data_IF_221034975291
#
_entry.id   IF_221034975291
#
_cell.length_a   1.000
_cell.length_b   1.000
_cell.length_c   1.000
_cell.angle_alpha   90.00
_cell.angle_beta   90.00
_cell.angle_gamma   90.00
#
_symmetry.space_group_name_H-M   'P 1'
#
loop_
_entity.id
_entity.type
_entity.pdbx_description
1 polymer ?
#
# COMPACT_ATOMS: atom_id res chain seq x y z
N UNK A 1 19.67 2.40 5.16
CA UNK A 1 19.59 2.05 6.50
C UNK A 1 18.98 0.41 5.94
N UNK A 2 19.20 -0.82 6.51
CA UNK A 2 18.43 -2.12 6.10
C UNK A 2 18.06 -2.56 7.60
N UNK A 3 16.53 -3.13 7.46
CA UNK A 3 16.48 -3.79 8.89
C UNK A 3 15.98 -5.19 8.38
N UNK A 4 16.14 -5.94 9.02
CA UNK A 4 15.58 -7.51 9.27
C UNK A 4 14.96 -7.52 10.10
N UNK A 5 13.58 -7.92 9.70
CA UNK A 5 12.13 -7.89 11.10
C UNK A 5 11.35 -8.23 10.40
N UNK A 6 9.52 -8.38 10.98
CA UNK A 6 8.31 -7.35 10.40
C UNK A 6 7.86 -6.30 9.72
N UNK A 7 7.71 -6.19 8.58
CA UNK A 7 7.53 -5.12 7.82
C UNK A 7 6.44 -4.37 8.55
N UNK A 8 4.95 -5.01 8.97
CA UNK A 8 3.68 -4.17 9.22
C UNK A 8 4.71 -3.84 10.69
N UNK A 9 4.98 -4.44 11.85
CA UNK A 9 5.51 -3.92 12.88
C UNK A 9 6.70 -2.89 12.76
N UNK A 10 7.09 -2.65 11.64
CA UNK A 10 7.68 -1.46 11.35
C UNK A 10 6.94 -0.11 10.90
N UNK A 11 5.93 -0.61 10.24
CA UNK A 11 5.24 0.50 9.88
C UNK A 11 4.42 1.10 10.73
N UNK A 12 3.81 0.06 12.04
CA UNK A 12 3.07 0.34 13.07
C UNK A 12 3.73 1.10 13.96
N UNK A 13 4.94 1.31 14.15
CA UNK A 13 6.00 2.25 14.65
C UNK A 13 6.70 3.29 14.26
N UNK A 14 6.36 3.62 12.83
CA UNK A 14 6.49 4.57 12.02
C UNK A 14 5.59 5.90 12.42
N UNK A 15 6.15 7.10 11.92
CA UNK A 15 5.07 8.32 12.81
C UNK A 15 4.05 8.35 11.31
N UNK A 16 3.03 9.20 11.94
CA UNK A 16 2.06 9.57 10.71
C UNK A 16 2.64 10.62 9.64
N UNK A 17 2.64 10.05 8.49
CA UNK A 17 2.87 11.01 7.62
C UNK A 17 4.73 11.38 6.92
N UNK A 18 5.48 10.40 7.73
CA UNK A 18 6.56 10.27 7.84
C UNK A 18 7.39 9.63 6.74
N UNK A 19 6.71 9.15 5.55
CA UNK A 19 7.41 8.69 3.78
C UNK A 19 6.86 9.46 3.36
N UNK A 20 7.11 9.44 1.74
CA UNK A 20 6.67 10.02 0.58
C UNK A 20 5.90 8.95 -0.34
N UNK A 21 7.08 7.18 -0.07
CA UNK A 21 6.57 6.68 -1.26
C UNK A 21 6.87 4.96 -0.16
N UNK A 22 5.39 4.33 -0.59
CA UNK A 22 6.05 2.91 -0.09
C UNK A 22 5.50 2.13 -1.02
N UNK A 23 6.24 1.04 -0.94
CA UNK A 23 6.30 -0.07 -1.69
C UNK A 23 5.52 -1.34 -0.86
N UNK A 24 4.45 -1.71 -1.40
CA UNK A 24 4.02 -3.00 -0.83
C UNK A 24 4.22 -4.58 -1.52
N UNK A 25 4.77 -5.46 -1.20
CA UNK A 25 4.49 -6.64 -2.06
C UNK A 25 4.48 -7.72 -0.96
N UNK A 26 3.70 -8.10 -0.50
CA UNK A 26 3.13 -9.30 0.58
C UNK A 26 3.49 -10.29 -0.12
N UNK A 27 3.44 -11.63 0.83
CA UNK A 27 2.90 -13.14 0.12
C UNK A 27 1.56 -13.29 -0.12
N UNK A 28 1.36 -13.53 -1.53
CA UNK A 28 0.20 -13.61 -2.14
C UNK A 28 -0.76 -14.66 -1.21
N UNK A 29 -0.16 -15.74 -0.53
CA UNK A 29 -0.70 -16.53 0.20
C UNK A 29 -1.53 -16.50 1.70
N UNK A 30 -1.08 -15.25 1.74
CA UNK A 30 -1.52 -14.21 3.24
C UNK A 30 -2.47 -12.98 2.69
N UNK A 31 -3.59 -13.09 2.47
CA UNK A 31 -4.11 -12.00 1.94
C UNK A 31 -4.32 -10.70 3.31
N UNK A 32 -4.26 -11.33 4.34
CA UNK A 32 -4.76 -10.48 5.52
C UNK A 32 -3.17 -9.80 6.31
N UNK A 33 -2.06 -9.97 5.07
CA UNK A 33 -0.36 -9.11 5.36
C UNK A 33 -0.57 -8.07 4.68
N UNK A 34 -1.36 -8.21 3.01
CA UNK A 34 -1.34 -6.91 2.53
C UNK A 34 -2.70 -6.17 2.92
N UNK A 35 -3.52 -6.47 3.82
CA UNK A 35 -4.74 -5.71 4.37
C UNK A 35 -4.06 -4.86 5.37
N UNK A 36 -3.17 -5.64 6.16
CA UNK A 36 -2.77 -4.97 7.37
C UNK A 36 -1.63 -3.90 6.94
N UNK A 37 -0.52 -4.61 6.09
CA UNK A 37 0.29 -3.55 5.41
C UNK A 37 -0.23 -1.93 4.68
N UNK A 38 -1.56 -1.96 3.75
CA UNK A 38 -2.25 -1.31 3.10
C UNK A 38 -2.54 -0.20 4.32
N UNK A 39 -3.54 -0.98 5.12
CA UNK A 39 -4.03 0.17 6.02
C UNK A 39 -2.70 1.23 6.87
N UNK A 40 -1.58 0.69 7.57
CA UNK A 40 -0.52 1.20 7.94
C UNK A 40 0.13 2.46 7.12
N UNK A 41 0.15 1.67 5.67
CA UNK A 41 0.96 2.54 4.50
C UNK A 41 0.06 3.83 4.76
N UNK A 42 -1.36 3.63 4.57
CA UNK A 42 -2.03 4.89 4.50
C UNK A 42 -2.05 5.95 5.24
N UNK A 43 -1.42 5.65 6.62
CA UNK A 43 -1.23 6.40 7.77
C UNK A 43 0.32 6.66 7.49
N UNK A 44 1.05 5.61 7.87
CA UNK A 44 2.39 6.49 7.39
C UNK A 44 2.46 7.43 5.85
N UNK A 45 2.30 6.83 4.97
CA UNK A 45 2.43 7.49 3.88
C UNK A 45 2.01 9.38 4.05
N UNK A 46 2.58 9.89 3.80
CA UNK A 46 2.66 11.55 3.52
C UNK A 46 2.37 11.99 1.97
N UNK A 47 1.76 12.07 1.07
CA UNK A 47 1.58 13.13 0.53
C UNK A 47 2.81 14.11 -0.39
N UNK A 48 2.15 15.40 0.84
CA UNK A 48 3.16 16.60 0.81
C UNK A 48 2.87 17.13 -1.13
N UNK A 49 1.81 16.22 -2.23
CA UNK A 49 1.41 16.75 -2.97
C UNK A 49 2.21 15.48 -4.31
N UNK A 50 3.38 14.72 -3.92
CA UNK A 50 4.17 13.66 -4.11
C UNK A 50 4.37 12.24 -3.96
N UNK A 51 3.55 12.14 -2.73
CA UNK A 51 3.78 10.76 -2.00
C UNK A 51 2.74 9.69 -3.14
N UNK A 52 3.04 7.99 -2.39
CA UNK A 52 2.12 7.20 -3.39
C UNK A 52 2.67 5.95 -2.52
N UNK A 53 1.16 5.00 -2.52
CA UNK A 53 1.29 3.65 -2.61
C UNK A 53 1.36 2.80 -3.37
N UNK A 54 2.49 1.52 -3.50
CA UNK A 54 2.09 0.96 -4.90
C UNK A 54 2.30 -0.59 -4.12
N UNK A 55 1.34 -1.13 -4.80
CA UNK A 55 0.99 -1.97 -3.94
C UNK A 55 0.92 -3.29 -5.05
N UNK A 56 1.77 -4.52 -5.10
CA UNK A 56 1.36 -5.92 -5.41
C UNK A 56 0.44 -6.79 -4.74
N UNK A 57 -0.43 -7.52 -5.94
CA UNK A 57 -1.23 -8.59 -5.20
C UNK A 57 -1.84 -9.54 -6.63
N UNK A 58 -2.45 -10.41 -6.12
CA UNK A 58 -2.81 -11.73 -7.07
C UNK A 58 -4.04 -10.76 -8.35
N UNK A 59 -3.89 -11.33 -9.27
CA UNK A 59 -5.27 -10.68 -10.14
C UNK A 59 -6.98 -10.74 -9.70
N UNK A 60 -6.66 -12.19 -8.95
CA UNK A 60 -8.00 -12.39 -8.61
C UNK A 60 -8.49 -11.26 -7.31
N UNK A 61 -7.66 -10.56 -6.71
CA UNK A 61 -7.44 -9.93 -5.82
C UNK A 61 -8.28 -8.50 -6.13
N UNK A 62 -9.69 -8.37 -4.99
CA UNK A 62 -10.91 -7.65 -5.30
C UNK A 62 -10.07 -6.39 -4.72
N UNK A 63 -10.01 -5.10 -4.94
CA UNK A 63 -9.50 -3.86 -5.22
C UNK A 63 -10.48 -3.14 -4.37
N UNK A 64 -11.70 -3.36 -4.23
CA UNK A 64 -12.59 -2.71 -3.42
C UNK A 64 -12.38 -2.78 -1.78
N UNK A 65 -11.67 -3.90 -1.35
CA UNK A 65 -11.07 -4.20 -0.12
C UNK A 65 -9.68 -2.60 0.31
N UNK A 66 -9.35 -2.48 -1.02
CA UNK A 66 -7.70 -2.01 -0.33
C UNK A 66 -8.47 -0.15 -0.90
N UNK A 67 -9.29 -0.45 -1.55
CA UNK A 67 -10.36 1.20 -1.92
C UNK A 67 -11.09 1.77 -0.50
N UNK A 68 -11.18 0.46 -0.01
CA UNK A 68 -12.21 0.53 1.61
C UNK A 68 -10.79 0.93 2.77
N UNK A 69 -9.62 0.59 2.64
CA UNK A 69 -8.58 0.65 3.29
C UNK A 69 -7.94 2.22 3.31
N UNK A 70 -7.94 2.45 2.44
CA UNK A 70 -7.30 4.11 1.65
C UNK A 70 -8.38 4.69 1.50
N UNK A 71 -9.41 5.30 2.33
CA UNK A 71 -10.41 6.14 1.68
C UNK A 71 -10.09 7.32 1.19
N UNK A 72 -9.01 8.06 1.72
CA UNK A 72 -8.10 9.27 1.23
C UNK A 72 -7.37 9.08 -0.21
N UNK A 73 -7.01 8.22 -0.62
CA UNK A 73 -6.11 7.95 -2.10
C UNK A 73 -7.02 7.08 -3.00
N UNK A 74 -6.26 7.48 -4.20
CA UNK A 74 -7.12 7.10 -5.61
C UNK A 74 -6.34 6.25 -6.07
N UNK A 75 -6.81 5.35 -7.01
CA UNK A 75 -5.91 4.53 -7.27
C UNK A 75 -6.03 5.10 -9.18
N UNK A 76 -4.20 5.53 -9.32
CA UNK A 76 -4.70 6.32 -10.34
C UNK A 76 -3.99 5.50 -11.75
N UNK A 77 -3.09 4.31 -11.12
CA UNK A 77 -2.69 3.29 -12.08
C UNK A 77 -2.99 1.95 -11.98
N UNK A 78 -3.20 1.39 -12.97
CA UNK A 78 -3.56 -0.27 -12.50
C UNK A 78 -2.95 -1.10 -13.62
N UNK A 79 -2.04 -2.42 -13.63
CA UNK A 79 -0.91 -2.79 -14.20
C UNK A 79 -1.01 -4.05 -14.55
N UNK A 80 -1.49 -5.35 -15.06
CA UNK A 80 -2.00 -7.19 -14.83
C UNK A 80 -1.15 -7.31 -15.83
N UNK A 81 -0.78 -8.37 -15.06
CA UNK A 81 0.65 -9.48 -16.00
C UNK A 81 -0.53 -10.75 -15.92
N UNK A 82 0.06 -12.07 -15.96
CA UNK A 82 -0.40 -13.10 -16.07
C UNK A 82 -0.61 -13.29 -14.63
N UNK A 83 -0.34 -13.13 -13.68
CA UNK A 83 -0.95 -13.85 -12.22
C UNK A 83 -0.53 -12.62 -11.26
N UNK A 84 -0.03 -11.62 -11.73
CA UNK A 84 0.20 -10.04 -10.83
C UNK A 84 -0.61 -8.80 -11.01
N UNK A 85 -1.10 -8.29 -10.39
CA UNK A 85 -1.88 -6.85 -10.53
C UNK A 85 -1.06 -6.10 -9.42
N UNK A 86 -0.21 -5.66 -10.32
CA UNK A 86 0.38 -3.86 -9.65
C UNK A 86 -0.46 -2.53 -9.91
N UNK A 87 -1.26 -2.21 -8.76
CA UNK A 87 -1.34 -0.69 -8.60
C UNK A 87 -0.85 0.14 -7.69
N UNK A 88 -1.46 1.72 -8.36
CA UNK A 88 -0.23 2.82 -7.51
C UNK A 88 -1.64 3.89 -7.30
N UNK A 89 -1.48 4.05 -5.87
CA UNK A 89 -2.26 5.09 -5.18
C UNK A 89 -2.19 6.15 -4.98
N UNK A 90 -2.74 7.17 -5.44
CA UNK A 90 -2.30 8.70 -4.92
C UNK A 90 -2.98 9.33 -4.24
N UNK A 91 -2.40 10.40 -2.77
CA UNK A 91 -3.85 11.08 -2.04
C UNK A 91 -4.57 11.73 -2.75
N UNK A 92 -5.94 11.41 -3.16
CA UNK A 92 -6.84 12.55 -3.29
C UNK A 92 -6.81 13.94 -2.76
N UNK A 93 -6.50 14.63 -3.80
CA UNK A 93 -6.68 15.99 -3.86
C UNK A 93 -7.71 16.65 -3.31
N UNK A 94 -7.58 17.01 -1.84
CA UNK A 94 -8.68 17.86 -1.10
C UNK A 94 -8.86 19.17 -1.78
#
# INVERSE_FOLDING_TARGET
>A
KIIHGDGISYLQRADDRSVQLIFLDPPFNQPNLLLSAAQEAGRVCDDQGRGGIYIECPNDFDLRELSTLLPNWTLIKSMETAQVKAVLFRRSSS
#
